data_IF_591620995784
#
_entry.id   IF_591620995784
#
_cell.length_a   1.000
_cell.length_b   1.000
_cell.length_c   1.000
_cell.angle_alpha   90.00
_cell.angle_beta   90.00
_cell.angle_gamma   90.00
#
_symmetry.space_group_name_H-M   'P 1'
#
loop_
_entity.id
_entity.type
_entity.pdbx_description
1 polymer ?
#
# COMPACT_ATOMS: atom_id res chain seq x y z
N UNK A 1 -20.93 -53.49 -47.17
CA UNK A 1 -22.01 -54.22 -47.52
C UNK A 1 -21.48 -55.44 -46.60
N UNK A 2 -21.95 -55.77 -45.01
CA UNK A 2 -21.91 -56.71 -44.71
C UNK A 2 -22.72 -57.74 -44.51
N UNK A 3 -22.88 -58.76 -45.65
CA UNK A 3 -23.87 -59.63 -45.39
C UNK A 3 -23.79 -60.55 -43.98
N UNK A 4 -24.56 -60.24 -43.01
CA UNK A 4 -24.67 -61.26 -41.90
C UNK A 4 -26.26 -61.81 -41.85
N UNK A 5 -26.51 -63.14 -41.73
CA UNK A 5 -27.56 -63.99 -41.64
C UNK A 5 -27.72 -63.16 -40.73
N UNK A 6 -30.02 -62.88 -40.81
CA UNK A 6 -30.40 -62.49 -40.07
C UNK A 6 -31.08 -62.96 -38.44
N UNK A 7 -30.72 -64.30 -38.28
CA UNK A 7 -30.90 -65.45 -37.71
C UNK A 7 -29.92 -65.32 -36.45
N UNK A 8 -28.69 -65.08 -36.63
CA UNK A 8 -27.55 -65.05 -35.29
C UNK A 8 -27.50 -63.80 -34.68
N UNK A 9 -27.75 -64.55 -32.95
CA UNK A 9 -27.93 -63.79 -31.99
C UNK A 9 -26.82 -63.20 -32.32
N UNK A 10 -26.49 -61.43 -31.79
CA UNK A 10 -25.56 -60.40 -32.14
C UNK A 10 -24.20 -61.00 -31.53
N UNK A 11 -23.43 -60.68 -32.41
CA UNK A 11 -21.66 -61.04 -31.69
C UNK A 11 -21.96 -60.56 -29.87
N UNK A 12 -21.52 -61.13 -28.94
CA UNK A 12 -21.90 -60.76 -27.76
C UNK A 12 -20.40 -60.38 -27.20
N UNK A 13 -20.17 -59.29 -27.02
CA UNK A 13 -19.26 -58.41 -26.62
C UNK A 13 -18.52 -58.74 -25.58
N UNK A 14 -17.02 -59.17 -25.97
CA UNK A 14 -16.39 -60.34 -24.90
C UNK A 14 -16.47 -59.52 -23.67
N UNK A 15 -17.29 -60.25 -22.30
CA UNK A 15 -17.24 -59.35 -20.98
C UNK A 15 -16.19 -58.93 -20.69
N UNK A 16 -14.67 -59.73 -21.02
CA UNK A 16 -13.62 -60.08 -20.50
C UNK A 16 -12.90 -58.63 -21.01
N UNK A 17 -13.31 -58.95 -22.22
CA UNK A 17 -12.26 -57.64 -22.81
C UNK A 17 -12.56 -56.62 -22.62
N UNK A 18 -14.10 -56.14 -22.33
CA UNK A 18 -14.74 -54.79 -22.10
C UNK A 18 -14.50 -54.58 -20.66
N UNK A 19 -14.03 -55.29 -19.57
CA UNK A 19 -13.93 -54.99 -18.45
C UNK A 19 -12.42 -54.44 -18.47
N UNK A 20 -11.79 -55.25 -19.06
CA UNK A 20 -10.10 -55.00 -19.04
C UNK A 20 -9.61 -53.29 -19.74
N UNK A 21 -10.76 -53.26 -20.96
CA UNK A 21 -10.56 -51.98 -21.33
C UNK A 21 -10.85 -50.94 -20.59
N UNK A 22 -12.30 -51.24 -19.80
CA UNK A 22 -12.56 -49.95 -18.40
C UNK A 22 -11.23 -50.10 -17.50
N UNK A 23 -10.89 -51.40 -17.14
CA UNK A 23 -9.52 -51.56 -16.19
C UNK A 23 -8.92 -50.13 -16.57
N UNK A 24 -8.13 -50.76 -17.81
CA UNK A 24 -7.31 -49.82 -18.58
C UNK A 24 -7.20 -48.32 -18.58
N UNK A 25 -8.44 -48.26 -19.36
CA UNK A 25 -8.61 -46.54 -18.56
C UNK A 25 -8.58 -46.09 -17.50
N UNK A 26 -9.32 -46.59 -16.40
CA UNK A 26 -9.16 -46.12 -14.93
C UNK A 26 -7.77 -45.87 -14.66
N UNK A 27 -7.23 -46.77 -15.29
CA UNK A 27 -5.50 -46.58 -15.21
C UNK A 27 -4.33 -45.91 -15.41
N UNK A 28 -5.12 -45.81 -16.61
CA UNK A 28 -4.65 -44.23 -17.53
C UNK A 28 -5.14 -43.00 -16.59
N UNK A 29 -6.68 -42.82 -16.41
CA UNK A 29 -6.91 -41.63 -15.57
C UNK A 29 -6.40 -41.47 -14.72
N UNK A 30 -5.78 -42.58 -13.75
CA UNK A 30 -5.11 -42.24 -11.96
C UNK A 30 -3.92 -42.22 -12.63
N UNK A 31 -3.07 -42.63 -13.77
CA UNK A 31 -1.98 -41.85 -13.97
C UNK A 31 -1.69 -40.03 -14.35
N UNK A 32 -2.41 -39.99 -14.77
CA UNK A 32 -2.59 -38.85 -15.46
C UNK A 32 -3.27 -37.66 -14.32
N UNK A 33 -4.34 -38.60 -13.51
CA UNK A 33 -4.01 -37.65 -11.92
C UNK A 33 -2.80 -37.49 -10.85
N UNK A 34 -2.29 -38.36 -11.01
CA UNK A 34 -1.18 -38.29 -10.25
C UNK A 34 0.07 -37.51 -10.60
N UNK A 35 0.13 -37.55 -12.14
CA UNK A 35 1.20 -36.95 -12.94
C UNK A 35 0.53 -35.17 -12.45
N UNK A 36 -0.30 -34.64 -12.80
CA UNK A 36 -0.94 -33.28 -12.38
C UNK A 36 -0.58 -32.89 -10.68
N UNK A 37 -0.94 -33.74 -9.90
CA UNK A 37 -0.55 -33.79 -8.37
C UNK A 37 0.97 -34.25 -8.68
N UNK A 38 1.94 -34.58 -9.15
CA UNK A 38 3.22 -34.39 -8.39
C UNK A 38 3.68 -32.90 -9.16
N UNK A 39 3.08 -32.66 -10.39
CA UNK A 39 3.48 -31.10 -10.85
C UNK A 39 2.94 -30.21 -9.63
N UNK A 40 1.88 -30.26 -8.99
CA UNK A 40 1.58 -29.12 -7.79
C UNK A 40 2.54 -29.33 -6.90
N UNK A 41 2.27 -30.25 -6.09
CA UNK A 41 3.86 -30.72 -5.39
C UNK A 41 4.73 -30.08 -5.40
N UNK A 42 5.08 -30.55 -6.77
CA UNK A 42 6.78 -30.31 -6.96
C UNK A 42 7.08 -28.47 -7.08
N UNK A 43 5.34 -27.71 -7.54
CA UNK A 43 5.63 -26.35 -8.17
C UNK A 43 5.05 -25.72 -6.50
N UNK A 44 4.65 -26.24 -5.58
CA UNK A 44 4.53 -26.12 -3.96
C UNK A 44 5.80 -26.25 -3.57
N UNK A 45 6.53 -26.83 -3.50
CA UNK A 45 7.73 -27.53 -2.77
C UNK A 45 8.83 -26.64 -3.70
N UNK A 46 8.78 -26.23 -4.67
CA UNK A 46 9.59 -25.06 -5.04
C UNK A 46 9.14 -23.69 -4.41
N UNK A 47 7.99 -23.19 -4.19
CA UNK A 47 7.77 -21.86 -3.36
C UNK A 47 8.32 -21.94 -1.83
N UNK A 48 8.67 -23.21 -1.10
CA UNK A 48 9.43 -23.62 -0.07
C UNK A 48 10.70 -23.88 0.04
N UNK A 49 11.45 -23.95 -1.15
CA UNK A 49 12.84 -24.23 -1.12
C UNK A 49 13.38 -23.65 -2.09
N UNK A 50 13.37 -23.02 -3.64
CA UNK A 50 13.83 -21.84 -3.42
C UNK A 50 13.28 -20.59 -2.40
N UNK A 51 14.61 -19.93 -1.73
CA UNK A 51 14.67 -18.88 -1.48
C UNK A 51 14.19 -18.13 -2.23
N UNK A 52 12.68 -16.90 -1.68
CA UNK A 52 12.31 -16.24 -2.24
C UNK A 52 13.14 -15.82 -3.14
N UNK A 53 12.71 -15.43 -4.32
CA UNK A 53 13.21 -14.12 -5.33
C UNK A 53 12.92 -12.88 -4.42
N UNK A 54 13.03 -12.86 -3.82
CA UNK A 54 13.34 -11.43 -3.00
C UNK A 54 14.39 -11.60 -2.94
N UNK A 55 15.39 -9.95 -3.76
CA UNK A 55 16.53 -9.77 -4.23
C UNK A 55 17.45 -10.18 -2.62
N UNK A 56 18.05 -11.45 -2.61
CA UNK A 56 18.69 -11.91 -1.43
C UNK A 56 19.70 -10.39 -0.67
N UNK A 57 19.11 -9.70 0.30
CA UNK A 57 19.96 -8.86 1.30
C UNK A 57 21.29 -9.12 1.15
N UNK A 58 22.41 -9.34 0.58
CA UNK A 58 23.45 -9.99 0.18
C UNK A 58 23.68 -8.66 1.49
N UNK A 59 24.36 -9.23 2.59
CA UNK A 59 24.89 -8.55 3.79
C UNK A 59 26.20 -8.36 3.29
N UNK A 60 26.64 -7.12 1.95
CA UNK A 60 27.67 -6.71 1.90
C UNK A 60 27.58 -5.43 3.46
N UNK A 61 28.14 -5.58 4.46
CA UNK A 61 28.23 -4.37 5.06
C UNK A 61 29.23 -3.67 3.99
N UNK A 62 28.41 -2.65 3.07
CA UNK A 62 29.62 -1.80 2.59
C UNK A 62 29.50 -0.78 3.85
N UNK A 63 30.63 -0.32 4.40
CA UNK A 63 30.76 1.26 4.66
C UNK A 63 30.14 2.20 4.09
N UNK A 64 29.23 2.65 4.22
CA UNK A 64 28.77 3.93 3.22
C UNK A 64 29.34 4.91 3.57
N UNK A 65 30.34 4.84 3.00
CA UNK A 65 30.92 6.19 2.48
C UNK A 65 30.35 6.83 1.59
N UNK A 66 29.44 8.00 2.71
CA UNK A 66 28.63 8.94 1.72
C UNK A 66 29.36 9.99 0.76
N UNK A 67 29.63 9.44 -0.58
CA UNK A 67 30.25 10.29 -1.02
C UNK A 67 28.71 10.51 -2.04
N UNK A 68 29.09 11.70 -1.57
CA UNK A 68 28.43 12.96 -1.77
C UNK A 68 28.31 13.40 -3.64
N UNK A 69 28.68 12.23 -4.05
CA UNK A 69 29.27 12.12 -5.76
C UNK A 69 27.62 11.94 -6.48
N UNK A 70 27.19 12.80 -7.42
CA UNK A 70 25.85 12.71 -8.11
C UNK A 70 25.97 10.99 -8.51
N UNK A 71 25.04 10.68 -7.67
CA UNK A 71 24.28 8.91 -8.08
C UNK A 71 23.33 8.87 -9.04
N UNK A 72 24.41 8.26 -10.37
CA UNK A 72 23.21 7.82 -11.25
C UNK A 72 22.42 6.72 -11.35
N UNK A 73 21.47 7.33 -11.34
CA UNK A 73 19.89 6.00 -11.48
C UNK A 73 20.50 5.33 -12.60
N UNK A 74 19.98 4.10 -12.48
CA UNK A 74 20.03 2.81 -13.33
C UNK A 74 18.85 3.69 -14.64
N UNK A 75 19.33 3.75 -15.74
CA UNK A 75 17.69 3.41 -16.94
C UNK A 75 17.10 2.69 -16.81
N UNK A 76 17.55 1.45 -16.84
CA UNK A 76 16.61 0.56 -16.76
C UNK A 76 15.79 0.19 -15.68
N UNK A 77 16.18 0.91 -14.68
CA UNK A 77 15.04 0.91 -13.48
C UNK A 77 14.27 2.11 -13.68
N UNK A 78 14.49 3.59 -14.32
CA UNK A 78 14.19 4.59 -14.40
C UNK A 78 12.61 3.84 -15.42
N UNK A 79 13.17 3.24 -16.33
CA UNK A 79 12.06 2.94 -17.55
C UNK A 79 10.86 1.68 -16.70
N UNK A 80 11.42 0.72 -15.63
CA UNK A 80 10.68 -0.19 -15.23
C UNK A 80 9.51 0.80 -14.38
N UNK A 81 9.88 1.60 -14.03
CA UNK A 81 9.22 2.68 -12.94
C UNK A 81 8.60 3.38 -13.75
N UNK A 82 8.49 3.87 -15.10
CA UNK A 82 7.61 4.62 -15.78
C UNK A 82 6.64 3.53 -16.15
N UNK A 83 6.60 2.48 -16.81
CA UNK A 83 5.71 1.88 -17.11
C UNK A 83 4.75 1.57 -15.86
N UNK A 84 5.08 1.99 -14.53
CA UNK A 84 3.86 1.88 -13.66
C UNK A 84 3.70 3.21 -13.49
N UNK A 85 4.01 4.60 -14.08
CA UNK A 85 3.03 5.85 -14.30
C UNK A 85 1.83 5.88 -15.00
N UNK A 86 1.28 6.27 -15.06
CA UNK A 86 -0.01 6.73 -15.96
C UNK A 86 -0.66 7.84 -15.86
N UNK A 87 -0.63 8.61 -17.08
CA UNK A 87 -1.38 9.82 -16.88
C UNK A 87 -2.60 9.88 -17.09
N UNK A 88 -3.33 11.31 -16.01
CA UNK A 88 -5.15 11.02 -16.39
C UNK A 88 -5.00 11.92 -17.41
N UNK A 89 -6.14 12.39 -18.27
CA UNK A 89 -6.47 13.91 -19.37
C UNK A 89 -8.12 13.33 -19.20
N UNK A 90 -8.01 14.56 -19.65
CA UNK A 90 -9.43 15.26 -20.00
C UNK A 90 -9.79 15.08 -21.06
N UNK A 91 -10.53 14.12 -21.48
CA UNK A 91 -10.85 14.16 -23.35
C UNK A 91 -11.51 15.40 -23.92
N UNK A 92 -12.13 16.28 -22.98
CA UNK A 92 -12.59 17.64 -23.58
C UNK A 92 -11.68 18.46 -23.88
N UNK A 93 -10.31 18.32 -23.59
CA UNK A 93 -9.25 18.95 -23.36
C UNK A 93 -8.60 18.53 -25.07
N UNK A 94 -9.10 17.71 -25.70
CA UNK A 94 -8.14 16.79 -27.04
C UNK A 94 -8.35 17.93 -28.55
N UNK A 95 -7.64 18.00 -28.86
CA UNK A 95 -7.19 18.99 -29.63
C UNK A 95 -8.09 18.28 -31.16
N UNK A 96 -8.71 18.71 -32.10
CA UNK A 96 -9.53 17.69 -33.17
C UNK A 96 -9.66 16.45 -32.98
N UNK A 97 -9.97 15.87 -31.66
CA UNK A 97 -10.77 14.56 -30.91
C UNK A 97 -9.18 13.68 -31.59
N UNK A 98 -8.24 14.05 -31.68
CA UNK A 98 -7.15 13.19 -31.80
C UNK A 98 -5.81 13.46 -30.45
N UNK A 99 -5.66 14.53 -30.36
CA UNK A 99 -4.30 14.60 -29.54
C UNK A 99 -4.46 15.40 -28.29
N UNK A 100 -3.86 15.04 -26.92
CA UNK A 100 -3.43 16.00 -26.17
C UNK A 100 -1.84 16.75 -26.60
N UNK A 101 -2.33 17.62 -25.84
CA UNK A 101 -1.15 18.81 -26.17
C UNK A 101 -0.32 18.21 -24.72
N UNK A 102 1.03 17.97 -24.38
CA UNK A 102 1.81 17.90 -23.33
C UNK A 102 1.56 18.38 -22.17
N UNK A 103 1.17 19.75 -22.25
CA UNK A 103 0.85 20.69 -20.89
C UNK A 103 -1.23 20.42 -20.58
N UNK A 104 -1.40 19.58 -21.18
CA UNK A 104 -3.02 19.20 -20.29
C UNK A 104 -3.06 17.87 -20.31
N UNK A 105 -2.15 17.16 -19.82
CA UNK A 105 -1.65 16.33 -18.61
C UNK A 105 -3.04 16.65 -17.48
N UNK A 106 -3.59 16.48 -16.90
CA UNK A 106 -4.32 16.57 -15.55
C UNK A 106 -3.79 16.71 -14.32
N UNK A 107 -3.21 14.91 -14.16
CA UNK A 107 -2.79 13.99 -12.96
C UNK A 107 -2.04 13.11 -13.69
N UNK A 108 -0.63 13.07 -12.96
CA UNK A 108 0.41 11.56 -12.84
C UNK A 108 -0.20 10.83 -11.98
N UNK A 109 -0.96 9.35 -12.39
CA UNK A 109 -1.26 8.56 -11.31
C UNK A 109 -0.35 7.40 -11.32
N UNK A 110 0.41 6.32 -10.20
CA UNK A 110 0.75 5.23 -10.12
C UNK A 110 0.04 3.91 -10.17
N UNK A 111 0.27 3.37 -10.48
CA UNK A 111 -0.43 2.00 -10.41
C UNK A 111 0.20 1.01 -9.28
N UNK A 112 -0.80 0.96 -8.39
CA UNK A 112 -0.26 0.17 -7.29
C UNK A 112 -1.07 -1.23 -7.34
N UNK A 113 -1.78 -1.54 -8.71
CA UNK A 113 -2.01 -2.88 -8.50
C UNK A 113 -2.58 -3.58 -9.63
N UNK A 114 -2.49 -5.02 -10.02
CA UNK A 114 -2.63 -5.42 -11.46
C UNK A 114 -3.90 -5.51 -11.57
N UNK A 115 -5.06 -5.06 -11.16
CA UNK A 115 -6.55 -5.08 -11.49
C UNK A 115 -6.61 -3.94 -12.05
N UNK A 116 -5.86 -2.69 -11.74
CA UNK A 116 -5.77 -1.21 -12.52
C UNK A 116 -6.63 -0.25 -11.36
N UNK A 117 -6.22 -0.56 -9.95
CA UNK A 117 -5.94 0.42 -9.15
C UNK A 117 -4.94 1.32 -8.64
N UNK A 118 -5.37 2.65 -9.50
CA UNK A 118 -3.93 3.54 -9.29
C UNK A 118 -3.72 4.72 -8.30
N UNK A 119 -3.02 5.62 -7.91
CA UNK A 119 -3.52 6.12 -7.18
C UNK A 119 -2.35 8.20 -7.87
N UNK A 120 -3.27 8.95 -7.37
CA UNK A 120 -2.95 10.39 -8.17
C UNK A 120 -2.93 11.17 -6.69
N UNK A 121 -2.44 12.48 -6.86
CA UNK A 121 -2.64 13.53 -5.88
C UNK A 121 -3.69 14.72 -7.05
N UNK A 122 -5.32 14.79 -7.11
CA UNK A 122 -6.00 15.43 -7.66
C UNK A 122 -6.48 16.23 -6.37
N UNK A 123 -6.42 17.43 -6.55
CA UNK A 123 -7.10 18.49 -5.08
C UNK A 123 -7.92 18.70 -6.37
N UNK A 124 -8.02 18.80 -7.02
CA UNK A 124 -9.34 19.75 -7.89
C UNK A 124 -10.38 19.48 -8.45
N UNK A 125 -10.33 17.43 -8.37
CA UNK A 125 -11.34 16.79 -8.65
C UNK A 125 -13.05 17.60 -8.51
N UNK A 126 -14.08 17.34 -9.28
CA UNK A 126 -15.53 17.33 -8.99
C UNK A 126 -16.07 16.16 -9.74
N UNK A 127 -16.79 15.50 -9.05
CA UNK A 127 -17.16 14.42 -9.33
C UNK A 127 -18.65 14.37 -10.21
N UNK A 128 -18.19 13.63 -11.50
CA UNK A 128 -18.65 13.89 -12.84
C UNK A 128 -17.74 13.96 -13.49
N UNK A 129 -16.48 14.63 -13.42
CA UNK A 129 -15.74 14.80 -14.41
C UNK A 129 -14.92 13.48 -14.91
N UNK A 130 -14.88 12.23 -13.82
CA UNK A 130 -14.54 11.03 -14.43
C UNK A 130 -15.12 10.72 -15.24
N UNK A 131 -15.99 10.81 -15.70
CA UNK A 131 -16.36 10.66 -17.28
C UNK A 131 -15.87 10.60 -18.49
N UNK A 132 -15.42 12.12 -18.35
CA UNK A 132 -14.77 12.60 -19.46
C UNK A 132 -12.82 12.59 -19.31
N UNK A 133 -12.57 11.45 -18.43
CA UNK A 133 -11.35 11.09 -17.99
C UNK A 133 -11.08 9.89 -19.01
N UNK A 134 -9.63 10.19 -18.99
CA UNK A 134 -8.80 9.00 -20.14
C UNK A 134 -7.85 8.67 -19.30
N UNK A 135 -7.47 7.07 -18.89
CA UNK A 135 -5.94 6.72 -18.39
C UNK A 135 -5.06 7.04 -19.72
N UNK A 136 -3.54 7.20 -20.03
CA UNK A 136 -3.21 6.80 -21.03
C UNK A 136 -1.60 6.25 -20.13
N UNK A 137 -0.95 5.00 -20.56
CA UNK A 137 0.19 4.36 -20.15
C UNK A 137 1.19 4.95 -21.06
N UNK A 138 2.72 4.05 -20.80
CA UNK A 138 3.40 4.32 -21.11
C UNK A 138 3.68 4.28 -22.31
N UNK A 139 2.93 3.47 -22.85
CA UNK A 139 2.80 3.19 -24.42
C UNK A 139 1.84 4.02 -25.57
N UNK A 140 1.07 5.04 -24.84
CA UNK A 140 0.16 5.50 -25.23
C UNK A 140 -1.17 5.21 -25.27
N UNK A 141 -1.58 3.74 -24.95
CA UNK A 141 -2.57 3.10 -24.69
C UNK A 141 -3.08 3.57 -24.36
N UNK A 142 -4.94 3.99 -24.40
CA UNK A 142 -6.10 4.55 -23.91
C UNK A 142 -6.60 4.09 -23.64
N UNK A 143 -6.80 4.23 -22.09
CA UNK A 143 -8.21 3.51 -20.55
C UNK A 143 -9.06 4.22 -20.26
N UNK A 144 -9.85 3.79 -20.28
CA UNK A 144 -11.46 4.46 -19.73
C UNK A 144 -11.25 4.16 -18.06
N UNK A 145 -11.70 5.05 -17.56
CA UNK A 145 -11.91 4.95 -15.82
C UNK A 145 -12.92 4.57 -15.35
N UNK A 146 -13.14 3.15 -14.94
CA UNK A 146 -14.29 3.09 -14.19
C UNK A 146 -15.02 3.24 -12.96
N UNK A 147 -13.72 3.57 -12.17
CA UNK A 147 -14.63 4.38 -10.80
C UNK A 147 -13.38 5.27 -10.09
N UNK A 148 -13.87 6.41 -9.51
CA UNK A 148 -12.61 7.15 -9.04
C UNK A 148 -13.53 7.39 -7.35
N UNK A 149 -12.16 7.99 -6.21
CA UNK A 149 -12.51 7.90 -5.05
C UNK A 149 -11.95 8.92 -4.19
N UNK A 150 -11.81 10.19 -4.20
CA UNK A 150 -11.46 10.98 -3.37
C UNK A 150 -10.94 10.64 -1.49
N UNK A 151 -10.48 10.35 -1.48
CA UNK A 151 -9.73 10.48 0.00
C UNK A 151 -10.11 11.49 0.78
N UNK A 152 -10.65 11.85 1.83
CA UNK A 152 -10.47 13.16 2.45
C UNK A 152 -9.06 13.46 3.12
N UNK A 153 -8.80 12.35 3.71
CA UNK A 153 -8.15 12.03 4.94
C UNK A 153 -6.46 12.63 4.56
N UNK A 154 -6.33 11.86 3.38
CA UNK A 154 -4.69 12.01 2.27
C UNK A 154 -5.06 13.07 1.59
N UNK A 155 -6.01 13.53 1.45
CA UNK A 155 -6.20 13.94 -0.32
C UNK A 155 -5.58 13.51 -1.46
N UNK A 156 -5.81 11.96 -1.54
CA UNK A 156 -5.35 11.25 -2.61
C UNK A 156 -6.69 10.80 -3.06
N UNK A 157 -6.30 11.17 -5.00
CA UNK A 157 -7.03 10.62 -5.77
C UNK A 157 -7.10 8.76 -6.25
N UNK A 158 -8.25 7.80 -5.51
CA UNK A 158 -7.77 6.59 -5.96
C UNK A 158 -8.46 6.39 -7.39
N UNK A 159 -7.80 5.34 -8.55
CA UNK A 159 -8.72 5.62 -9.60
C UNK A 159 -9.08 4.51 -10.11
N UNK A 160 -9.83 3.69 -10.68
CA UNK A 160 -9.81 2.08 -10.98
C UNK A 160 -10.08 2.90 -12.44
N UNK A 161 -8.76 1.66 -13.41
CA UNK A 161 -8.97 1.50 -14.77
C UNK A 161 -9.50 0.38 -15.05
N UNK A 162 -10.04 0.43 -16.59
CA UNK A 162 -10.64 -0.68 -16.76
C UNK A 162 -9.80 -1.60 -17.76
N UNK A 163 -9.60 -2.76 -17.19
CA UNK A 163 -8.61 -3.88 -17.33
C UNK A 163 -7.87 -4.66 -16.17
N UNK A 164 -7.18 -5.63 -16.96
CA UNK A 164 -6.34 -6.79 -16.30
C UNK A 164 -4.88 -6.92 -16.49
N UNK A 165 -3.84 -7.03 -15.48
CA UNK A 165 -2.50 -7.52 -15.78
C UNK A 165 -1.52 -6.53 -16.20
N UNK A 166 -2.46 -5.03 -14.66
CA UNK A 166 -1.01 -4.17 -15.25
C UNK A 166 0.12 -4.03 -14.30
N UNK A 167 1.22 -3.18 -14.61
CA UNK A 167 2.35 -3.41 -14.20
C UNK A 167 2.35 -2.24 -12.84
N UNK A 168 2.62 -2.42 -11.56
CA UNK A 168 2.54 -1.99 -10.50
C UNK A 168 3.59 -1.80 -9.83
N UNK A 169 3.46 -0.58 -9.01
CA UNK A 169 5.07 -0.16 -7.77
C UNK A 169 4.37 -0.82 -6.93
N UNK A 170 5.86 -1.32 -5.95
CA UNK A 170 6.38 -1.26 -4.89
C UNK A 170 6.28 -0.45 -3.42
N UNK A 171 6.24 -0.78 -2.40
CA UNK A 171 6.33 0.61 -1.60
C UNK A 171 7.58 0.60 -0.59
N UNK A 172 8.30 1.43 -0.29
CA UNK A 172 9.69 1.51 -0.28
C UNK A 172 9.38 1.10 1.70
N UNK A 173 10.25 0.60 2.45
CA UNK A 173 10.34 0.18 3.39
C UNK A 173 10.51 1.81 4.57
N UNK A 174 9.69 2.09 5.65
CA UNK A 174 9.50 3.66 5.72
C UNK A 174 10.48 3.86 6.75
N UNK A 175 10.93 2.55 7.41
CA UNK A 175 12.38 2.70 8.73
C UNK A 175 13.51 3.04 7.80
N UNK A 176 13.87 3.18 6.54
CA UNK A 176 14.72 3.19 5.74
C UNK A 176 15.09 4.78 5.17
N UNK A 177 13.82 5.70 5.57
CA UNK A 177 14.26 6.31 4.88
C UNK A 177 14.57 7.67 6.45
N UNK A 178 15.43 8.37 6.26
CA UNK A 178 15.86 9.11 7.47
C UNK A 178 16.03 10.89 6.47
N UNK A 179 16.63 11.65 7.70
CA UNK A 179 16.45 12.36 7.23
C UNK A 179 18.41 13.05 6.41
N UNK A 180 17.91 13.96 4.50
CA UNK A 180 18.55 13.92 4.08
C UNK A 180 18.41 12.46 2.90
N UNK A 181 17.61 11.67 3.28
CA UNK A 181 17.54 10.78 2.74
C UNK A 181 17.26 11.07 0.94
N UNK A 182 18.27 10.74 -0.10
CA UNK A 182 18.23 10.99 -1.20
C UNK A 182 17.21 9.78 -2.07
N UNK A 183 16.26 10.48 -2.66
CA UNK A 183 14.72 10.04 -3.74
C UNK A 183 14.81 10.65 -4.61
N UNK A 184 14.55 10.01 -6.27
CA UNK A 184 13.98 10.22 -7.31
C UNK A 184 12.58 10.46 -7.38
N UNK A 185 12.90 11.66 -8.05
CA UNK A 185 11.19 12.19 -8.23
C UNK A 185 11.06 12.28 -9.41
N UNK A 186 9.97 11.66 -10.30
CA UNK A 186 9.90 11.14 -11.45
C UNK A 186 8.49 12.17 -11.89
N UNK A 187 8.54 12.88 -13.16
CA UNK A 187 7.69 13.62 -14.07
C UNK A 187 7.73 12.54 -15.07
N UNK A 188 6.29 12.81 -16.33
CA UNK A 188 6.72 12.52 -17.17
C UNK A 188 7.62 12.52 -18.07
N UNK A 189 8.81 14.09 -18.24
CA UNK A 189 9.64 14.03 -18.95
C UNK A 189 10.65 13.82 -18.12
N UNK A 190 10.75 14.21 -17.00
CA UNK A 190 12.27 14.52 -16.33
C UNK A 190 12.42 13.38 -15.18
N UNK A 191 13.76 13.14 -14.81
CA UNK A 191 13.65 12.88 -13.26
C UNK A 191 15.01 13.73 -12.73
N UNK A 192 14.60 13.36 -11.30
CA UNK A 192 15.20 14.37 -10.34
C UNK A 192 15.74 14.28 -9.39
N UNK A 193 16.86 14.10 -9.14
CA UNK A 193 17.50 13.68 -7.46
C UNK A 193 17.08 14.14 -6.32
N UNK A 194 16.31 14.40 -5.70
CA UNK A 194 15.84 14.83 -4.24
C UNK A 194 16.32 14.26 -3.03
N UNK A 195 16.86 15.83 -2.29
CA UNK A 195 17.15 15.23 -0.46
C UNK A 195 15.86 15.29 0.11
N UNK A 196 15.57 14.25 -0.15
CA UNK A 196 14.21 14.13 1.73
C UNK A 196 14.59 14.76 3.25
N UNK A 197 13.73 15.26 3.50
CA UNK A 197 14.09 16.49 4.59
C UNK A 197 13.09 15.68 5.60
N UNK A 198 13.53 16.03 6.85
CA UNK A 198 12.20 15.53 7.81
C UNK A 198 11.63 17.26 8.43
N UNK A 199 10.52 17.74 8.08
CA UNK A 199 9.28 18.36 8.34
C UNK A 199 8.65 17.79 9.75
N UNK A 200 8.65 18.71 10.59
CA UNK A 200 8.08 18.57 11.76
C UNK A 200 6.75 19.61 11.74
N UNK A 201 5.76 19.12 11.36
CA UNK A 201 4.46 20.41 11.21
C UNK A 201 4.80 20.71 11.93
N UNK A 202 4.40 22.13 12.41
CA UNK A 202 4.34 22.92 13.46
C UNK A 202 3.35 22.74 14.56
N UNK A 203 4.12 22.19 15.70
CA UNK A 203 3.42 21.27 17.01
C UNK A 203 2.18 21.87 17.09
N UNK A 204 0.74 21.54 16.51
CA UNK A 204 -0.20 21.63 16.51
C UNK A 204 -0.68 21.56 18.44
N UNK A 205 -0.99 22.31 19.19
CA UNK A 205 -0.86 22.18 20.38
C UNK A 205 -1.62 20.52 20.99
N UNK A 206 -2.48 20.45 20.04
CA UNK A 206 -3.07 18.89 20.29
C UNK A 206 -3.94 18.03 18.62
N UNK A 207 -2.96 17.17 18.80
CA UNK A 207 -3.82 15.99 17.74
C UNK A 207 -4.41 15.52 17.65
N UNK A 208 -4.77 14.45 16.41
CA UNK A 208 -5.67 13.24 16.78
C UNK A 208 -4.41 12.10 16.94
N UNK A 209 -4.65 11.22 17.82
CA UNK A 209 -3.43 10.11 17.79
C UNK A 209 -2.78 9.23 16.51
N UNK A 210 -3.92 9.80 15.43
CA UNK A 210 -3.12 8.74 14.21
C UNK A 210 -3.22 9.88 13.42
N UNK A 211 -2.95 10.55 13.54
CA UNK A 211 -2.50 12.29 12.63
C UNK A 211 -0.97 12.29 12.12
N UNK A 212 -0.59 12.16 11.28
CA UNK A 212 0.99 12.10 11.16
C UNK A 212 1.91 13.77 11.77
N UNK A 213 2.56 13.73 12.82
CA UNK A 213 3.30 14.73 13.17
C UNK A 213 4.73 15.40 12.30
N UNK A 214 5.23 14.10 11.81
CA UNK A 214 6.43 13.82 11.31
C UNK A 214 5.96 13.86 9.68
N UNK A 215 6.36 15.01 8.87
CA UNK A 215 6.29 15.23 7.51
C UNK A 215 7.65 15.14 7.12
N UNK A 216 7.67 14.55 5.48
CA UNK A 216 9.06 14.50 4.83
C UNK A 216 8.65 15.65 3.70
N UNK A 217 9.85 16.56 3.37
CA UNK A 217 9.13 17.71 2.54
C UNK A 217 11.04 16.97 1.48
N UNK A 218 10.69 17.98 0.77
CA UNK A 218 11.52 18.16 -0.83
C UNK A 218 11.10 19.99 -1.21
N UNK A 219 12.39 20.39 -1.53
CA UNK A 219 12.88 21.54 -1.81
C UNK A 219 12.69 21.23 -3.67
N UNK A 220 11.89 22.39 -4.49
CA UNK A 220 11.97 22.70 -5.64
C UNK A 220 11.03 21.17 -6.27
N UNK A 221 10.31 20.15 -5.39
CA UNK A 221 9.69 18.84 -6.33
C UNK A 221 7.94 19.87 -6.54
N UNK A 222 7.51 18.63 -7.66
CA UNK A 222 5.95 19.30 -8.19
C UNK A 222 5.32 18.53 -7.40
N UNK A 223 3.79 19.51 -7.21
CA UNK A 223 2.93 18.13 -6.67
C UNK A 223 2.80 17.58 -7.60
N UNK A 224 2.01 16.07 -7.32
CA UNK A 224 1.60 14.99 -7.99
C UNK A 224 2.20 14.09 -8.29
N UNK A 225 3.71 14.55 -8.66
CA UNK A 225 5.06 13.93 -8.52
C UNK A 225 5.13 12.49 -7.72
N UNK A 226 5.77 11.64 -8.23
CA UNK A 226 6.11 10.42 -6.87
C UNK A 226 7.50 10.57 -6.59
N UNK A 227 8.04 9.91 -5.30
CA UNK A 227 9.41 9.99 -5.30
C UNK A 227 9.60 8.41 -4.98
N UNK A 228 10.59 7.72 -5.74
CA UNK A 228 11.06 6.50 -5.47
C UNK A 228 12.35 6.27 -4.87
N UNK A 229 13.07 5.12 -4.39
CA UNK A 229 14.00 4.98 -4.11
C UNK A 229 15.05 4.36 -4.98
N UNK A 230 16.51 4.28 -4.72
CA UNK A 230 17.29 3.39 -5.64
C UNK A 230 16.93 1.91 -6.15
N UNK A 231 15.75 1.52 -5.27
CA UNK A 231 15.44 0.43 -5.49
C UNK A 231 13.41 0.31 -6.55
N UNK A 232 13.35 1.32 -7.09
CA UNK A 232 12.20 2.21 -7.70
C UNK A 232 11.12 1.45 -7.05
N UNK A 233 11.41 1.49 -5.66
CA UNK A 233 9.98 1.22 -4.66
C UNK A 233 9.77 2.92 -4.10
N UNK A 234 8.33 3.06 -4.18
CA UNK A 234 7.55 4.50 -4.25
C UNK A 234 7.75 4.58 -2.38
N UNK A 235 8.34 5.92 -2.25
CA UNK A 235 8.80 6.59 -0.98
C UNK A 235 7.34 7.35 -0.74
N UNK A 236 6.54 7.84 -1.80
CA UNK A 236 4.71 8.86 -1.80
C UNK A 236 5.26 9.24 -2.86
N UNK A 237 3.81 10.21 -2.53
CA UNK A 237 3.97 11.25 -3.64
C UNK A 237 3.87 12.61 -3.01
N UNK A 238 4.24 13.54 -3.95
CA UNK A 238 4.41 15.40 -3.39
C UNK A 238 3.31 16.02 -3.81
N UNK A 239 2.61 16.81 -2.39
CA UNK A 239 1.60 17.40 -2.54
C UNK A 239 1.89 19.00 -2.98
N UNK A 240 0.95 19.96 -2.43
CA UNK A 240 1.28 21.36 -3.15
C UNK A 240 2.27 21.92 -2.11
N UNK A 241 3.01 22.01 -1.11
CA UNK A 241 3.57 22.48 -0.08
C UNK A 241 5.24 21.34 -0.72
N UNK A 242 5.25 20.60 -1.61
CA UNK A 242 6.61 20.12 -1.24
C UNK A 242 6.79 18.81 -0.50
N UNK A 243 5.68 18.52 0.90
CA UNK A 243 5.61 17.43 1.34
C UNK A 243 5.05 16.01 0.95
N UNK A 244 5.95 14.98 1.56
CA UNK A 244 5.56 13.37 0.85
C UNK A 244 4.13 13.02 1.51
N UNK A 245 3.23 12.72 1.08
CA UNK A 245 1.95 11.94 1.61
C UNK A 245 2.86 10.35 1.42
N UNK A 246 2.62 9.99 2.24
CA UNK A 246 3.38 8.48 2.07
C UNK A 246 3.55 7.69 1.78
N UNK A 247 3.86 6.78 0.96
CA UNK A 247 3.65 4.93 -0.05
C UNK A 247 3.12 4.37 1.38
N UNK A 248 3.60 4.07 2.79
CA UNK A 248 2.94 3.19 3.67
C UNK A 248 1.74 3.84 3.67
N UNK A 249 1.48 5.02 3.51
CA UNK A 249 -0.21 5.44 3.90
C UNK A 249 -1.24 4.68 2.77
N UNK A 250 -0.79 5.02 1.88
CA UNK A 250 -1.38 4.05 0.34
C UNK A 250 -1.44 2.80 0.51
N UNK A 251 -0.14 1.93 0.76
CA UNK A 251 0.13 0.52 1.44
C UNK A 251 -0.80 -0.14 2.35
N UNK A 252 -1.20 0.78 3.65
CA UNK A 252 -2.08 0.73 4.44
C UNK A 252 -3.66 0.32 4.27
N UNK A 253 -4.02 0.87 2.95
CA UNK A 253 -4.95 1.12 2.64
C UNK A 253 -5.67 -0.04 1.47
N UNK A 254 -3.98 -0.85 0.79
CA UNK A 254 -4.47 -1.19 -0.57
C UNK A 254 -5.59 -2.44 -0.53
N UNK A 255 -5.90 -3.13 0.60
CA UNK A 255 -6.61 -4.25 1.16
C UNK A 255 -8.35 -3.80 0.77
N UNK A 256 -8.22 -2.93 1.86
CA UNK A 256 -9.77 -1.93 1.39
C UNK A 256 -10.11 -1.47 0.16
N UNK A 257 -8.80 -0.74 -0.96
CA UNK A 257 -8.96 -0.38 -2.19
C UNK A 257 -9.69 -1.32 -2.93
N UNK A 258 -8.80 -2.36 -2.73
CA UNK A 258 -9.17 -3.78 -3.67
C UNK A 258 -10.86 -4.21 -3.41
N UNK A 259 -10.96 -4.53 -2.12
CA UNK A 259 -12.41 -4.92 -1.49
C UNK A 259 -13.21 -3.97 -1.89
N UNK A 260 -13.51 -2.53 -1.38
CA UNK A 260 -14.52 -1.68 -1.30
C UNK A 260 -14.43 -0.83 -2.26
N UNK A 261 -13.56 -0.50 -3.13
CA UNK A 261 -12.90 0.45 -3.96
C UNK A 261 -12.84 2.02 -3.46
N UNK A 262 -12.72 1.72 -1.90
CA UNK A 262 -12.15 3.26 -0.92
C UNK A 262 -11.42 2.83 0.11
N UNK A 263 -10.38 3.47 0.38
CA UNK A 263 -10.00 3.44 1.68
C UNK A 263 -10.67 2.88 3.20
N UNK A 264 -10.18 2.59 3.92
CA UNK A 264 -10.74 2.03 5.23
C UNK A 264 -10.52 2.60 6.15
N UNK A 265 -10.21 3.87 7.03
CA UNK A 265 -9.34 4.55 7.90
C UNK A 265 -10.07 4.22 8.65
N UNK A 266 -9.46 3.05 9.65
CA UNK A 266 -9.80 2.74 11.31
C UNK A 266 -8.73 3.05 12.21
N UNK A 267 -9.22 3.73 13.37
CA UNK A 267 -8.30 4.41 14.28
C UNK A 267 -9.46 4.53 16.01
N UNK A 268 -8.99 5.30 16.57
CA UNK A 268 -9.05 6.09 17.62
C UNK A 268 -9.56 7.06 17.82
N UNK A 269 -10.54 7.76 18.85
CA UNK A 269 -10.95 9.29 18.91
C UNK A 269 -10.42 9.66 20.08
N UNK A 270 -8.91 9.65 20.08
CA UNK A 270 -8.13 9.94 20.87
C UNK A 270 -7.46 11.38 20.03
N UNK A 271 -7.35 12.81 21.12
CA UNK A 271 -6.67 13.73 20.88
C UNK A 271 -6.04 14.15 21.80
N UNK A 272 -4.60 14.77 21.91
CA UNK A 272 -4.02 14.92 22.87
C UNK A 272 -2.12 15.28 21.83
N UNK A 273 -1.03 15.68 22.64
CA UNK A 273 0.00 15.73 22.50
C UNK A 273 0.62 14.75 23.25
N UNK A 274 2.13 14.54 22.80
CA UNK A 274 3.46 13.95 23.79
C UNK A 274 3.87 15.24 24.42
N UNK A 275 4.11 14.17 25.71
CA UNK A 275 4.40 14.49 26.34
C UNK A 275 6.05 14.01 26.79
N UNK A 276 7.14 14.46 27.57
CA UNK A 276 8.24 14.14 27.84
C UNK A 276 8.69 14.69 29.05
N UNK A 277 8.25 14.19 30.11
CA UNK A 277 8.62 15.52 31.22
C UNK A 277 8.28 14.37 32.70
N UNK A 278 8.70 14.94 33.20
CA UNK A 278 8.66 14.25 35.39
C UNK A 278 6.56 14.34 35.36
N UNK A 279 6.44 13.30 36.12
CA UNK A 279 5.00 13.42 36.60
C UNK A 279 5.32 13.18 37.90
N UNK A 280 4.05 14.09 38.57
CA UNK A 280 4.32 14.15 40.28
C UNK A 280 3.20 13.32 40.93
N UNK A 281 3.12 12.71 41.36
CA UNK A 281 2.08 11.66 41.83
C UNK A 281 2.67 11.37 43.75
N UNK A 282 2.08 12.28 44.40
CA UNK A 282 2.40 12.55 45.96
C UNK A 282 3.77 12.83 45.54
N UNK A 283 4.64 11.68 46.52
CA UNK A 283 5.60 11.95 46.84
C UNK A 283 7.13 11.78 45.57
N UNK A 284 6.15 10.89 44.40
CA UNK A 284 7.11 10.01 44.02
C UNK A 284 6.86 10.87 42.26
N UNK A 285 8.56 11.43 41.63
CA UNK A 285 8.80 12.01 40.76
C UNK A 285 8.86 11.02 39.51
N UNK A 286 8.38 10.74 38.89
CA UNK A 286 8.64 9.90 37.65
C UNK A 286 8.93 10.01 36.36
N UNK A 287 9.69 10.20 35.48
CA UNK A 287 9.69 10.62 34.24
C UNK A 287 9.31 9.53 33.11
N UNK A 288 8.02 9.89 32.13
CA UNK A 288 7.24 9.52 31.87
C UNK A 288 7.57 10.27 30.21
N UNK A 289 7.41 9.50 29.37
CA UNK A 289 7.68 10.06 27.71
C UNK A 289 6.22 9.01 27.08
N UNK A 290 5.29 9.68 26.58
CA UNK A 290 3.97 9.33 25.77
C UNK A 290 3.20 10.24 25.32
N UNK A 291 2.28 9.74 24.82
CA UNK A 291 0.91 10.57 24.25
C UNK A 291 -0.11 10.89 25.08
N UNK A 292 -0.47 12.04 25.95
CA UNK A 292 -0.72 12.57 27.03
C UNK A 292 -2.62 12.81 26.19
N UNK A 293 -3.66 12.09 26.66
CA UNK A 293 -4.90 11.67 25.95
C UNK A 293 -5.71 12.75 26.56
N UNK A 294 -6.20 14.26 25.85
CA UNK A 294 -6.78 14.93 26.30
C UNK A 294 -8.06 15.06 26.18
N UNK A 295 -8.49 14.15 24.88
CA UNK A 295 -10.15 13.82 24.60
C UNK A 295 -9.95 12.18 24.20
N UNK A 296 -11.51 11.54 24.65
CA UNK A 296 -11.24 10.24 24.54
C UNK A 296 -12.87 10.02 24.91
N UNK A 297 -13.96 9.54 23.97
CA UNK A 297 -14.78 9.10 23.68
C UNK A 297 -15.62 8.22 25.10
N UNK A 298 -14.47 7.80 25.59
CA UNK A 298 -14.01 6.61 26.53
C UNK A 298 -14.02 7.44 28.20
N UNK A 299 -14.41 7.06 29.08
CA UNK A 299 -14.07 7.39 30.75
C UNK A 299 -13.24 6.92 30.92
N UNK A 300 -12.01 7.34 31.86
CA UNK A 300 -11.44 6.40 32.47
C UNK A 300 -11.86 5.17 33.23
N UNK A 301 -11.22 3.81 32.97
CA UNK A 301 -11.77 2.64 33.71
C UNK A 301 -10.59 1.59 33.12
N UNK A 302 -10.58 0.53 34.16
CA UNK A 302 -9.41 -0.34 34.43
C UNK A 302 -9.94 -1.30 32.90
N UNK A 303 -10.54 -0.93 32.14
CA UNK A 303 -10.48 -1.64 30.57
C UNK A 303 -10.61 -0.73 29.27
N UNK A 304 -10.61 1.06 29.62
CA UNK A 304 -10.59 1.57 28.37
C UNK A 304 -9.75 2.92 29.18
N UNK A 305 -8.93 3.56 28.16
CA UNK A 305 -8.11 4.39 28.31
C UNK A 305 -8.89 5.80 27.91
N UNK A 306 -8.89 6.82 29.23
CA UNK A 306 -9.90 8.05 28.88
C UNK A 306 -8.30 9.40 29.28
N UNK A 307 -9.62 10.58 29.38
CA UNK A 307 -8.88 11.57 29.16
C UNK A 307 -7.93 11.91 30.60
N UNK A 308 -6.42 11.89 30.36
CA UNK A 308 -5.84 12.28 31.21
C UNK A 308 -4.71 10.88 31.52
N UNK A 309 -5.35 10.06 31.01
CA UNK A 309 -4.06 8.80 30.40
C UNK A 309 -2.99 9.69 29.97
N UNK A 310 -1.43 8.66 29.88
CA UNK A 310 -0.56 8.72 29.24
C UNK A 310 -0.02 7.48 28.29
N UNK A 311 -0.49 7.51 27.38
CA UNK A 311 -0.24 6.38 26.70
C UNK A 311 1.17 6.65 26.32
N UNK A 312 2.16 5.18 26.28
CA UNK A 312 3.57 5.11 26.52
C UNK A 312 3.67 3.80 25.60
N UNK A 313 2.91 2.61 25.50
CA UNK A 313 3.32 1.71 24.38
C UNK A 313 2.15 1.76 23.46
N UNK A 314 2.03 1.35 22.34
CA UNK A 314 1.33 0.48 21.63
C UNK A 314 1.56 -0.92 20.92
N UNK A 315 1.21 -1.97 21.28
CA UNK A 315 1.36 -2.94 20.49
C UNK A 315 2.69 -3.27 21.15
N UNK A 316 3.41 -2.93 22.40
CA UNK A 316 4.43 -3.11 23.11
C UNK A 316 5.79 -2.66 22.44
N UNK A 317 5.46 -1.24 21.66
CA UNK A 317 6.77 -0.24 21.09
C UNK A 317 5.89 0.79 22.11
N UNK A 318 7.42 1.71 21.71
CA UNK A 318 7.31 2.80 22.71
C UNK A 318 7.26 3.60 21.83
N UNK A 319 6.15 4.43 22.20
CA UNK A 319 5.01 5.73 21.14
C UNK A 319 6.92 6.77 21.60
N UNK A 320 6.74 7.17 19.97
CA UNK A 320 7.24 8.71 19.87
C UNK A 320 6.66 9.26 19.02
N UNK A 321 6.33 10.70 19.01
CA UNK A 321 6.00 11.65 17.39
C UNK A 321 6.47 11.53 16.47
N UNK A 322 7.25 10.35 15.84
CA UNK A 322 8.08 10.06 14.61
C UNK A 322 7.09 8.57 13.93
N UNK A 323 6.74 8.31 14.74
CA UNK A 323 5.67 6.68 14.54
C UNK A 323 4.60 6.35 15.02
N UNK A 324 4.31 7.19 16.18
CA UNK A 324 2.92 6.96 16.99
C UNK A 324 1.65 6.74 16.13
N UNK A 325 1.52 7.72 15.02
CA UNK A 325 0.37 7.74 14.06
C UNK A 325 0.31 6.34 13.29
N UNK A 326 1.45 5.81 12.36
CA UNK A 326 1.71 4.46 11.76
C UNK A 326 1.37 3.96 13.15
N UNK A 327 2.12 3.53 14.07
CA UNK A 327 1.84 2.53 14.95
C UNK A 327 0.45 2.61 15.21
N UNK A 328 -0.60 3.35 15.12
CA UNK A 328 -2.08 3.43 15.15
C UNK A 328 -2.74 2.91 14.24
N UNK A 329 -2.41 3.49 12.80
CA UNK A 329 -3.15 2.93 11.92
C UNK A 329 -2.78 1.86 11.40
N UNK A 330 -1.38 1.08 11.95
CA UNK A 330 -0.93 -0.29 11.09
C UNK A 330 -1.45 -1.33 12.01
N UNK A 331 -2.11 -0.88 13.52
CA UNK A 331 -2.37 -2.00 13.98
C UNK A 331 -3.67 -2.47 13.61
N UNK A 332 -3.65 -4.26 14.37
CA UNK A 332 -4.81 -4.36 13.95
C UNK A 332 -6.07 -3.90 14.79
N UNK A 333 -7.06 -4.59 14.54
CA UNK A 333 -8.78 -3.71 14.58
C UNK A 333 -8.84 -3.65 16.36
N UNK A 334 -8.18 -4.94 17.25
CA UNK A 334 -8.26 -5.02 18.16
C UNK A 334 -6.47 -5.01 18.74
N UNK A 335 -6.06 -3.57 19.41
CA UNK A 335 -4.48 -3.83 19.98
C UNK A 335 -4.23 -3.26 21.46
N UNK A 336 -3.30 -3.95 21.72
CA UNK A 336 -3.15 -3.56 23.02
C UNK A 336 -2.47 -2.19 23.23
N UNK A 337 -2.50 -1.16 23.83
CA UNK A 337 -1.69 0.08 24.60
C UNK A 337 -1.45 -0.22 25.64
N UNK A 338 -0.22 0.26 26.14
CA UNK A 338 0.21 0.23 28.29
C UNK A 338 0.14 2.38 27.69
N UNK A 339 -0.87 2.40 29.12
CA UNK A 339 -0.84 3.53 29.74
C UNK A 339 -0.60 3.76 31.11
N UNK A 340 -0.19 5.17 31.66
CA UNK A 340 0.57 5.15 32.48
C UNK A 340 -0.62 6.00 33.41
N UNK A 341 -0.94 5.98 34.59
CA UNK A 341 -2.37 6.30 34.85
C UNK A 341 -1.72 6.25 37.02
N UNK A 342 -1.72 7.14 37.50
CA UNK A 342 -1.97 7.47 38.79
C UNK A 342 -0.69 6.39 39.71
N UNK A 343 0.65 6.59 38.90
CA UNK A 343 1.85 6.14 38.96
C UNK A 343 2.25 4.47 38.59
N UNK A 344 1.06 3.72 37.86
CA UNK A 344 0.90 2.41 37.71
C UNK A 344 0.98 2.48 35.82
N UNK A 345 1.63 1.58 35.49
CA UNK A 345 1.42 0.96 33.89
C UNK A 345 -0.22 -0.36 33.93
N UNK A 346 -0.78 0.12 32.85
CA UNK A 346 -1.59 -0.67 32.76
C UNK A 346 -2.22 -1.21 31.55
N UNK A 347 -1.70 -2.71 30.46
CA UNK A 347 -2.33 -2.99 29.52
C UNK A 347 -4.08 -2.85 29.08
N UNK A 348 -4.07 -2.16 27.76
CA UNK A 348 -6.13 -1.82 27.84
C UNK A 348 -5.83 -2.70 26.55
N UNK A 349 -7.06 -3.01 26.37
CA UNK A 349 -6.97 -3.50 24.95
C UNK A 349 -8.35 -2.89 24.23
N UNK A 350 -7.69 -2.19 23.01
CA UNK A 350 -8.52 -1.44 22.14
C UNK A 350 -8.92 -1.88 20.98
N UNK A 351 -11.03 -1.43 20.59
CA UNK A 351 -11.27 -1.39 19.55
C UNK A 351 -11.19 -0.28 18.52
N UNK A 352 -10.82 -0.57 17.49
CA UNK A 352 -10.47 0.99 16.17
C UNK A 352 -11.72 1.23 15.83
N UNK A 353 -12.13 2.34 15.43
CA UNK A 353 -13.55 2.60 15.03
C UNK A 353 -13.37 3.40 13.74
N UNK A 354 -14.43 3.62 12.58
CA UNK A 354 -13.95 3.86 11.60
C UNK A 354 -13.86 5.49 11.81
N UNK A 355 -12.87 6.20 11.29
CA UNK A 355 -12.40 7.23 11.12
C UNK A 355 -13.40 8.35 10.11
N UNK A 356 -13.66 8.06 9.26
CA UNK A 356 -14.76 8.21 8.05
C UNK A 356 -15.81 7.47 7.69
N UNK A 357 -17.30 8.39 8.60
CA UNK A 357 -18.10 8.38 7.98
C UNK A 357 -18.54 8.30 6.47
N UNK A 358 -18.66 7.39 5.39
CA UNK A 358 -18.94 7.90 4.01
C UNK A 358 -20.30 9.03 3.80
#
# INVERSE_FOLDING_TARGET
>A
MNNKPPHLPPEACDIRAHRTFKSIWWLLFLIFVAGLTSVALALSTLVWILPSFAPDQTLINSQKIFNSGNAEIDLSLLNTVKKRLWYVYDSRDKIDKQFYAESVDKYQATMFSSDGWAVAYATDYKKGDEKYWEGVDYQGTVYKIQKVFVDPVSRLTYIKFEGDGFPFISFANWNDIYDNYSAWELSAVEYNQRLVRKDLSAVEPEYKIWEPQLFYSVTGGEAGNILINNSGEMLGILNEDGRVIYGWLINSQYASVLQNGAPDYRGVNWSGYMVNGHVSYGELIKKVSGFYVEKSDTKITSSTVGVGDVIVRVQNQPVNILNLSRQVLLAPENFSVTVYRDGQEFDIQVLKNKVLNN
#
